data_IF_636162739609
#
_entry.id   IF_636162739609
#
_cell.length_a   1.000
_cell.length_b   1.000
_cell.length_c   1.000
_cell.angle_alpha   90.00
_cell.angle_beta   90.00
_cell.angle_gamma   90.00
#
_symmetry.space_group_name_H-M   'P 1'
#
loop_
_entity.id
_entity.type
_entity.pdbx_description
1 polymer ?
#
# COMPACT_ATOMS: atom_id res chain seq x y z
N UNK A 1 23.21 8.68 -12.71
CA UNK A 1 22.59 7.73 -11.59
C UNK A 1 22.78 6.28 -11.53
N UNK A 2 23.11 6.25 -10.28
CA UNK A 2 23.74 4.12 -10.23
C UNK A 2 22.34 4.07 -9.70
N UNK A 3 22.57 2.66 -9.54
CA UNK A 3 21.24 1.97 -8.95
C UNK A 3 20.07 2.13 -7.97
N UNK A 4 21.08 2.38 -6.93
CA UNK A 4 20.46 2.90 -5.57
C UNK A 4 20.34 4.18 -5.88
N UNK A 5 20.91 5.33 -6.54
CA UNK A 5 19.71 6.43 -6.31
C UNK A 5 18.95 6.65 -7.19
N UNK A 6 18.70 5.40 -8.20
CA UNK A 6 17.60 5.68 -9.13
C UNK A 6 16.14 4.94 -8.17
N UNK A 7 16.42 3.90 -7.56
CA UNK A 7 16.04 3.18 -6.64
C UNK A 7 15.22 4.36 -5.22
N UNK A 8 16.17 5.11 -4.91
CA UNK A 8 15.71 6.13 -3.68
C UNK A 8 14.73 7.15 -4.60
N UNK A 9 15.50 7.81 -5.97
CA UNK A 9 14.20 8.81 -6.59
C UNK A 9 13.04 7.86 -7.17
N UNK A 10 12.98 6.43 -7.50
CA UNK A 10 11.47 5.54 -7.44
C UNK A 10 10.97 5.96 -6.15
N UNK A 11 11.21 5.39 -5.01
CA UNK A 11 10.74 5.61 -3.29
C UNK A 11 10.21 6.95 -3.37
N UNK A 12 11.06 8.08 -3.68
CA UNK A 12 10.27 9.55 -3.41
C UNK A 12 9.58 9.92 -4.62
N UNK A 13 9.25 9.70 -5.50
CA UNK A 13 8.76 10.09 -6.61
C UNK A 13 6.78 9.22 -5.95
N UNK A 14 7.17 7.96 -5.26
CA UNK A 14 5.85 7.18 -5.08
C UNK A 14 5.58 8.26 -4.06
N UNK A 15 6.09 8.14 -2.88
CA UNK A 15 6.00 8.97 -1.21
C UNK A 15 5.37 10.26 -1.72
N UNK A 16 5.91 10.99 -3.08
CA UNK A 16 5.45 12.37 -3.56
C UNK A 16 3.80 11.97 -4.10
N UNK A 17 3.72 10.98 -5.04
CA UNK A 17 2.22 10.25 -5.21
C UNK A 17 1.26 10.05 -3.83
N UNK A 18 1.82 9.76 -3.07
CA UNK A 18 0.80 9.37 -1.90
C UNK A 18 0.61 10.48 -1.08
N UNK A 19 1.73 11.41 -1.22
CA UNK A 19 1.24 13.04 -0.11
C UNK A 19 0.12 13.33 -0.88
N UNK A 20 0.40 13.41 -2.37
CA UNK A 20 -0.64 14.10 -3.33
C UNK A 20 -1.57 13.37 -2.94
N UNK A 21 -2.06 12.44 -2.78
CA UNK A 21 -3.65 11.83 -1.99
C UNK A 21 -4.17 12.27 -0.77
N UNK A 22 -3.02 11.56 0.02
CA UNK A 22 -3.53 11.74 1.70
C UNK A 22 -2.69 13.00 2.48
N UNK A 23 -2.13 14.14 1.60
CA UNK A 23 -1.70 14.80 2.30
C UNK A 23 -1.05 14.56 3.93
N UNK A 24 0.07 13.87 4.17
CA UNK A 24 0.19 13.36 5.42
C UNK A 24 0.90 14.54 6.18
N UNK A 25 1.89 15.29 5.28
CA UNK A 25 2.74 16.56 5.81
C UNK A 25 4.27 15.72 5.87
N UNK A 26 3.73 14.45 6.03
CA UNK A 26 5.54 14.20 5.66
C UNK A 26 6.51 13.75 4.85
N UNK A 27 7.74 14.19 4.99
CA UNK A 27 8.60 13.45 4.08
C UNK A 27 8.36 12.08 3.36
N UNK A 28 8.57 12.35 1.89
CA UNK A 28 8.19 11.33 0.88
C UNK A 28 9.08 10.32 1.45
N UNK A 29 10.22 10.03 1.56
CA UNK A 29 11.06 8.60 1.72
C UNK A 29 10.43 8.36 2.94
N UNK A 30 10.24 9.14 4.24
CA UNK A 30 10.00 8.65 4.97
C UNK A 30 8.70 7.82 4.97
N UNK A 31 7.45 8.39 4.36
CA UNK A 31 6.06 8.00 4.05
C UNK A 31 6.21 6.89 3.40
N UNK A 32 6.67 6.17 2.70
CA UNK A 32 7.12 5.16 1.35
C UNK A 32 7.49 4.16 2.59
N UNK A 33 8.24 4.25 3.02
CA UNK A 33 9.41 3.64 3.94
C UNK A 33 8.03 2.77 5.43
N UNK A 34 7.52 3.70 5.62
CA UNK A 34 6.62 3.65 7.30
C UNK A 34 5.67 2.76 6.72
N UNK A 35 4.81 3.02 5.19
CA UNK A 35 3.80 2.11 4.72
C UNK A 35 4.33 0.94 4.64
N UNK A 36 5.88 0.30 3.36
CA UNK A 36 6.58 -0.83 3.05
C UNK A 36 6.61 -1.84 4.82
N UNK A 37 7.15 -0.92 5.58
CA UNK A 37 7.14 -1.90 7.22
C UNK A 37 5.83 -2.72 7.72
N UNK A 38 4.67 -1.67 7.51
CA UNK A 38 3.22 -2.19 7.06
C UNK A 38 2.77 -3.43 6.18
N UNK A 39 3.34 -3.27 4.90
CA UNK A 39 3.30 -4.34 3.96
C UNK A 39 3.73 -5.12 4.04
N UNK A 40 5.38 -5.68 4.43
CA UNK A 40 5.21 -6.80 5.04
C UNK A 40 5.28 -7.89 5.71
N UNK A 41 3.81 -6.57 6.80
CA UNK A 41 3.15 -7.84 7.79
C UNK A 41 1.85 -8.00 7.41
N UNK A 42 1.09 -7.28 6.66
CA UNK A 42 -0.21 -7.19 5.57
C UNK A 42 0.19 -8.83 4.98
N UNK A 43 1.46 -8.46 3.62
CA UNK A 43 1.77 -9.91 2.85
C UNK A 43 1.78 -11.01 3.99
N UNK A 44 2.82 -11.19 4.87
CA UNK A 44 2.85 -12.23 6.03
C UNK A 44 1.36 -12.77 6.38
N UNK A 45 0.52 -11.71 6.95
CA UNK A 45 -0.73 -12.23 6.96
C UNK A 45 -1.58 -13.19 6.08
N UNK A 46 -1.35 -12.49 4.50
CA UNK A 46 -2.07 -12.95 3.74
C UNK A 46 -1.32 -14.52 2.94
N UNK A 47 -0.04 -14.74 3.47
CA UNK A 47 0.65 -15.86 3.10
C UNK A 47 -0.05 -16.83 4.32
N UNK A 48 0.27 -16.42 5.70
CA UNK A 48 -0.38 -16.97 6.30
C UNK A 48 -1.77 -17.43 6.15
N UNK A 49 -2.69 -16.76 5.81
CA UNK A 49 -4.44 -16.89 5.57
C UNK A 49 -3.88 -18.10 4.22
N UNK A 50 -3.55 -17.92 3.39
CA UNK A 50 -3.33 -18.62 1.74
C UNK A 50 -2.85 -20.05 2.03
N UNK A 51 -1.82 -20.12 3.21
CA UNK A 51 -1.36 -21.25 4.01
C UNK A 51 -2.03 -22.41 4.95
N UNK A 52 -3.28 -21.33 5.45
CA UNK A 52 -4.20 -21.88 6.77
C UNK A 52 -2.83 -22.14 7.79
N UNK A 53 -2.45 -21.45 8.26
CA UNK A 53 -1.10 -21.60 8.82
C UNK A 53 -1.42 -20.48 10.14
N UNK A 54 -0.33 -20.62 11.20
CA UNK A 54 -0.43 -19.49 12.65
C UNK A 54 -1.68 -19.06 13.07
N UNK A 55 -2.29 -20.17 12.84
CA UNK A 55 -4.40 -19.64 13.22
C UNK A 55 -4.61 -19.08 12.73
N UNK A 56 -4.68 -18.14 11.14
CA UNK A 56 -5.05 -17.16 10.47
C UNK A 56 -5.86 -18.44 9.23
N UNK A 57 -7.27 -17.85 9.56
CA UNK A 57 -8.53 -18.37 8.93
C UNK A 57 -9.89 -17.72 8.10
N UNK A 58 -9.97 -17.74 6.95
CA UNK A 58 -11.06 -17.03 6.84
C UNK A 58 -11.95 -16.29 8.27
N UNK A 59 -12.59 -16.56 9.09
CA UNK A 59 -13.46 -16.66 10.15
C UNK A 59 -12.61 -15.47 10.64
N UNK A 60 -11.24 -15.30 10.65
CA UNK A 60 -10.90 -14.18 11.48
C UNK A 60 -9.47 -13.52 11.02
N UNK A 61 -9.27 -13.60 9.36
CA UNK A 61 -8.75 -12.66 8.23
C UNK A 61 -8.68 -11.39 8.72
N UNK A 62 -10.15 -10.78 8.73
CA UNK A 62 -10.15 -9.71 8.59
C UNK A 62 -10.10 -8.53 9.99
N UNK A 63 -10.16 -9.21 11.13
CA UNK A 63 -9.75 -9.68 12.50
C UNK A 63 -8.33 -9.36 12.55
N UNK A 64 -7.60 -9.93 11.92
CA UNK A 64 -5.78 -10.11 12.02
C UNK A 64 -5.65 -8.57 11.46
N UNK A 65 -6.10 -8.58 9.94
CA UNK A 65 -5.94 -7.11 9.60
C UNK A 65 -6.10 -6.02 10.04
N UNK A 66 -7.64 -5.77 11.04
CA UNK A 66 -7.40 -4.63 11.37
C UNK A 66 -6.57 -3.71 12.37
N UNK A 67 -5.57 -4.64 12.93
CA UNK A 67 -4.35 -3.43 13.59
C UNK A 67 -3.49 -2.89 12.80
N UNK A 68 -3.03 -3.68 11.36
CA UNK A 68 -2.46 -3.13 10.43
C UNK A 68 -2.98 -2.02 9.62
N UNK A 69 -4.43 -1.70 9.15
CA UNK A 69 -5.23 -1.15 8.93
C UNK A 69 -5.38 -0.17 9.80
N UNK A 70 -5.52 0.36 10.66
CA UNK A 70 -5.41 0.91 11.81
C UNK A 70 -4.39 1.85 12.14
N UNK A 71 -3.06 0.91 12.09
CA UNK A 71 -1.57 1.51 11.84
C UNK A 71 -1.67 2.55 10.36
N UNK A 72 -2.00 1.84 8.75
CA UNK A 72 -2.05 2.05 7.90
C UNK A 72 -2.69 3.75 7.71
N UNK A 73 -3.87 3.57 8.56
CA UNK A 73 -5.24 4.95 8.96
C UNK A 73 -4.29 5.98 9.66
N UNK A 74 -3.67 5.56 11.00
CA UNK A 74 -2.95 6.79 11.77
C UNK A 74 -1.80 7.24 11.14
N UNK A 75 -1.57 6.82 9.71
CA UNK A 75 -0.36 7.37 8.83
C UNK A 75 -1.26 8.28 7.58
N UNK A 76 -1.97 7.85 7.19
CA UNK A 76 -2.80 8.06 5.61
C UNK A 76 -3.47 8.62 5.97
N UNK A 77 -4.64 8.36 7.37
CA UNK A 77 -5.79 8.97 7.39
C UNK A 77 -6.73 9.19 6.29
N UNK A 78 -6.60 7.58 6.00
CA UNK A 78 -7.62 7.27 4.50
C UNK A 78 -9.51 7.37 4.92
N UNK A 79 -9.71 7.00 6.17
CA UNK A 79 -10.88 6.62 6.11
C UNK A 79 -11.59 8.33 6.14
N UNK A 80 -10.76 9.46 7.00
CA UNK A 80 -11.03 10.43 6.68
C UNK A 80 -11.49 11.27 5.57
N UNK A 81 -10.52 10.65 4.51
CA UNK A 81 -10.37 11.04 3.16
C UNK A 81 -11.62 10.13 2.42
N UNK A 82 -12.03 9.44 3.04
CA UNK A 82 -12.93 8.33 1.58
C UNK A 82 -12.04 7.77 0.94
N UNK A 83 -11.21 7.41 1.10
CA UNK A 83 -10.17 6.30 0.46
C UNK A 83 -10.16 5.26 1.01
N UNK A 84 -10.37 3.93 -0.36
CA UNK A 84 -10.73 2.80 0.07
C UNK A 84 -9.67 1.97 0.40
N UNK A 85 -9.11 2.42 1.63
CA UNK A 85 -7.64 1.02 1.47
C UNK A 85 -8.74 -0.29 1.95
N UNK A 86 -7.79 -1.25 1.47
CA UNK A 86 -7.63 -2.40 1.99
C UNK A 86 -6.40 -3.50 2.46
N UNK A 87 -6.67 -4.64 2.69
CA UNK A 87 -5.81 -6.08 2.73
C UNK A 87 -6.13 -6.96 2.01
N UNK A 88 -5.42 -6.93 0.80
CA UNK A 88 -5.94 -8.05 0.02
C UNK A 88 -4.91 -9.32 0.02
N UNK A 89 -6.37 -10.50 0.62
CA UNK A 89 -6.06 -11.60 1.23
C UNK A 89 -4.59 -13.13 -0.21
N UNK A 90 -4.93 -12.69 -1.74
CA UNK A 90 -3.77 -12.95 -2.16
C UNK A 90 -2.08 -12.52 -1.72
N UNK A 91 -1.47 -13.95 -1.93
CA UNK A 91 0.04 -13.74 -1.29
C UNK A 91 1.14 -13.61 -2.33
N UNK A 92 0.33 -13.38 -3.76
CA UNK A 92 0.90 -13.21 -5.16
C UNK A 92 1.35 -11.97 -5.83
N UNK A 93 1.43 -11.16 -4.59
CA UNK A 93 1.31 -9.57 -4.63
C UNK A 93 1.54 -8.55 -3.62
N UNK A 94 1.10 -7.71 -3.68
CA UNK A 94 0.86 -6.41 -2.82
C UNK A 94 -0.57 -6.83 -2.03
N UNK A 95 -0.22 -6.34 -0.46
CA UNK A 95 -0.70 -7.00 0.04
C UNK A 95 -2.18 -5.34 0.62
N UNK A 96 -1.21 -4.39 0.86
CA UNK A 96 -2.21 -3.03 0.75
C UNK A 96 -2.81 -2.01 -0.10
N UNK A 97 -3.61 -2.40 -0.04
CA UNK A 97 -4.57 -1.43 -1.61
C UNK A 97 -5.34 -0.90 -1.69
N UNK A 98 -5.73 0.10 -2.72
CA UNK A 98 -6.63 0.89 -2.37
C UNK A 98 -7.85 0.25 -3.80
N UNK A 99 -9.19 0.21 -3.44
CA UNK A 99 -9.83 0.00 -4.26
C UNK A 99 -9.76 0.62 -5.84
N UNK A 100 -9.63 -0.30 -6.61
CA UNK A 100 -9.52 0.08 -8.65
C UNK A 100 -10.52 0.76 -9.20
N UNK A 101 -11.48 1.07 -8.70
CA UNK A 101 -12.59 1.84 -9.10
C UNK A 101 -12.35 3.54 -8.26
N UNK A 102 -11.83 3.11 -7.34
CA UNK A 102 -11.55 4.63 -6.61
C UNK A 102 -10.22 5.01 -7.33
N UNK A 103 -9.00 4.08 -7.41
CA UNK A 103 -8.24 4.43 -8.01
C UNK A 103 -7.97 5.01 -9.77
N UNK A 104 -9.15 3.80 -10.28
CA UNK A 104 -9.08 4.65 -12.18
C UNK A 104 -9.78 5.88 -11.61
N UNK A 105 -10.56 5.74 -10.95
CA UNK A 105 -11.31 7.28 -11.35
C UNK A 105 -10.04 8.64 -10.64
N UNK A 106 -9.41 8.34 -9.62
CA UNK A 106 -8.18 9.04 -9.07
C UNK A 106 -6.59 9.00 -10.64
N UNK A 107 -6.34 8.02 -10.74
CA UNK A 107 -5.85 8.75 -12.10
C UNK A 107 -6.22 8.92 -13.34
N UNK A 108 -7.30 8.66 -13.96
CA UNK A 108 -7.83 9.74 -14.73
C UNK A 108 -7.88 10.79 -14.96
N UNK A 109 -7.39 11.64 -13.47
CA UNK A 109 -7.42 13.56 -13.49
C UNK A 109 -6.41 13.73 -12.92
N UNK A 110 -6.21 12.41 -11.95
CA UNK A 110 -4.41 13.25 -11.10
C UNK A 110 -3.22 13.03 -12.19
N UNK A 111 -2.52 14.61 -12.06
CA UNK A 111 -1.33 14.49 -12.86
C UNK A 111 -0.31 13.49 -12.65
N UNK A 112 -0.32 13.12 -10.79
CA UNK A 112 0.20 12.02 -10.16
C UNK A 112 -0.35 11.11 -9.92
N UNK A 113 -0.16 9.78 -11.04
CA UNK A 113 -0.91 8.65 -10.95
C UNK A 113 -0.11 7.59 -9.62
N UNK A 114 -1.06 6.88 -8.89
CA UNK A 114 -0.39 5.99 -8.56
C UNK A 114 -0.30 4.59 -8.77
N UNK A 115 0.65 4.03 -8.26
CA UNK A 115 0.68 2.58 -9.60
C UNK A 115 -0.19 1.11 -9.16
N UNK A 116 -0.54 0.32 -9.82
CA UNK A 116 -1.37 -0.38 -10.22
C UNK A 116 -0.91 -2.04 -9.89
N UNK A 117 -1.80 -2.46 -9.59
CA UNK A 117 -1.50 -3.81 -9.86
C UNK A 117 -2.42 -4.40 -11.62
N UNK A 118 -2.59 -6.02 -11.90
CA UNK A 118 -3.14 -6.26 -12.85
C UNK A 118 -4.39 -6.05 -13.29
N UNK A 119 -5.22 -6.00 -11.58
CA UNK A 119 -6.16 -5.97 -11.42
C UNK A 119 -7.15 -4.39 -11.51
N UNK A 120 -6.03 -3.53 -11.70
CA UNK A 120 -6.36 -2.25 -11.25
C UNK A 120 -6.32 -1.48 -9.98
N UNK A 121 -5.77 -2.11 -9.33
CA UNK A 121 -5.87 -1.84 -7.33
C UNK A 121 -4.49 -1.07 -7.44
N UNK A 122 -5.02 0.33 -6.43
CA UNK A 122 -4.01 1.08 -6.34
C UNK A 122 -2.65 0.55 -5.12
N UNK A 123 -1.12 0.60 -5.71
CA UNK A 123 -0.22 -0.29 -4.42
C UNK A 123 0.09 1.07 -3.30
N UNK A 124 -0.01 0.76 -2.24
CA UNK A 124 0.51 1.72 -0.98
C UNK A 124 1.93 1.61 -0.93
N UNK A 125 2.45 0.37 -1.12
CA UNK A 125 4.10 0.19 -0.72
C UNK A 125 4.70 -0.62 -1.53
N UNK A 126 4.92 -0.67 -3.11
CA UNK A 126 5.62 -1.21 -3.62
C UNK A 126 6.81 -1.38 -3.42
N UNK A 127 7.70 -2.27 -4.47
CA UNK A 127 8.68 -2.84 -4.04
C UNK A 127 9.59 -1.75 -5.20
N UNK A 128 10.48 -1.66 -4.90
CA UNK A 128 11.76 -0.54 -6.11
C UNK A 128 13.28 -1.46 -6.32
N UNK A 129 13.78 -1.50 -7.65
CA UNK A 129 14.52 -1.79 -7.62
C UNK A 129 15.78 -1.14 -8.46
N UNK A 130 15.57 -0.08 -8.60
CA UNK A 130 16.54 0.88 -9.38
C UNK A 130 16.50 0.93 -11.02
N UNK A 131 15.52 -0.19 -11.74
CA UNK A 131 15.79 -0.42 -12.90
C UNK A 131 14.94 0.67 -13.62
#
# INVERSE_FOLDING_TARGET
MNKKERMYQQIENHGANLNAIFETGLDNVKLAKKLHSLEVKAHKLAEDYCNGVNGVTTDNFDEKCEPILKAVDKILNYTRKGVPVFVNGDARGYALKIEDSWTAGYNSKAEKRIYTDWGGYGILAPEFDGK
#
